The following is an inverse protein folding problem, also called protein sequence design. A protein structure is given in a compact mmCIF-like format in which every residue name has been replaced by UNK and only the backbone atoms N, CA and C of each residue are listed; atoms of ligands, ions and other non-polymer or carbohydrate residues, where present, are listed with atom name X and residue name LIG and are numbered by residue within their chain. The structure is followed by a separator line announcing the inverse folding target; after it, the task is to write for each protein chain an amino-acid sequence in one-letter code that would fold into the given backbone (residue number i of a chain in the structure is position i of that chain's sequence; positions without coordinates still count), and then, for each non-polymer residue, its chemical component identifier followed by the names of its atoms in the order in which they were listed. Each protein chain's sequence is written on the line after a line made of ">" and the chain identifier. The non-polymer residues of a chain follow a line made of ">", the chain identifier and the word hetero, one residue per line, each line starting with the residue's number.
data_IF_248839302371
#
_entry.id   IF_248839302371
#
_cell.length_a   1.000
_cell.length_b   1.000
_cell.length_c   1.000
_cell.angle_alpha   90.00
_cell.angle_beta   90.00
_cell.angle_gamma   90.00
#
_symmetry.space_group_name_H-M   'P 1'
#
loop_
_entity.id
_entity.type
_entity.pdbx_description
1 polymer ?
#
# COMPACT_ATOMS: atom_id res chain seq x y z
N UNK A 1 22.04 -17.80 1.43
CA UNK A 1 21.84 -16.97 0.40
C UNK A 1 22.09 -15.28 1.02
N UNK A 2 22.88 -14.13 0.21
CA UNK A 2 23.31 -13.08 0.81
C UNK A 2 21.94 -11.99 -0.38
N UNK A 3 21.76 -11.21 0.65
CA UNK A 3 20.53 -10.19 0.30
C UNK A 3 21.51 -8.92 -0.27
N UNK A 4 21.42 -8.45 -1.26
CA UNK A 4 22.14 -7.55 -2.45
C UNK A 4 21.31 -6.69 -3.05
N UNK A 5 22.18 -5.32 -2.35
CA UNK A 5 21.21 -3.73 -2.69
C UNK A 5 21.02 -3.81 -4.34
N UNK A 6 20.17 -4.18 -4.98
CA UNK A 6 20.10 -3.90 -6.63
C UNK A 6 21.31 -2.87 -7.54
N UNK A 7 21.22 -1.27 -6.58
CA UNK A 7 22.01 -0.30 -6.72
C UNK A 7 23.11 -0.08 -6.48
N UNK A 8 23.44 -0.77 -5.58
CA UNK A 8 25.06 -0.74 -4.65
C UNK A 8 25.62 -2.31 -4.69
N UNK A 9 25.06 -2.83 -4.79
CA UNK A 9 25.82 -4.77 -4.51
C UNK A 9 26.60 -5.18 -3.10
N UNK A 10 25.66 -3.74 -2.47
CA UNK A 10 26.48 -3.98 -0.99
C UNK A 10 25.58 -5.29 -0.27
N UNK A 11 26.10 -6.05 0.12
CA UNK A 11 25.67 -7.42 1.12
C UNK A 11 25.04 -6.77 2.18
N UNK A 12 23.86 -7.40 2.52
CA UNK A 12 22.71 -6.69 3.72
C UNK A 12 22.52 -7.31 4.84
N UNK A 13 22.15 -8.73 4.56
CA UNK A 13 22.13 -9.84 4.95
C UNK A 13 22.43 -11.03 4.73
N UNK A 14 22.56 -12.27 5.18
CA UNK A 14 22.98 -13.57 5.17
C UNK A 14 22.05 -13.89 5.84
N UNK A 15 20.77 -15.13 5.11
CA UNK A 15 19.79 -15.70 5.07
C UNK A 15 20.05 -17.04 4.46
N UNK A 16 19.10 -18.12 5.57
CA UNK A 16 18.57 -19.15 4.50
C UNK A 16 17.66 -19.14 3.90
N UNK A 17 17.51 -19.76 2.31
CA UNK A 17 16.52 -19.69 1.63
C UNK A 17 15.07 -19.70 2.10
N UNK A 18 14.43 -20.40 2.74
CA UNK A 18 13.40 -20.10 3.93
C UNK A 18 13.18 -19.51 4.32
N UNK A 19 14.12 -18.97 5.41
CA UNK A 19 13.70 -17.68 6.12
C UNK A 19 13.55 -16.43 5.07
N UNK A 20 14.56 -16.11 3.99
CA UNK A 20 14.03 -15.20 2.91
C UNK A 20 12.96 -15.36 2.50
N UNK A 21 12.44 -16.53 2.55
CA UNK A 21 10.85 -16.71 1.77
C UNK A 21 9.90 -16.62 2.59
N UNK A 22 10.22 -16.63 3.85
CA UNK A 22 9.00 -16.51 5.10
C UNK A 22 9.16 -14.67 5.40
N UNK A 23 10.34 -14.16 5.30
CA UNK A 23 10.17 -12.39 5.50
C UNK A 23 9.44 -11.58 3.93
N UNK A 24 9.92 -12.59 2.72
CA UNK A 24 8.93 -11.63 1.68
C UNK A 24 7.28 -12.17 1.83
N UNK A 25 7.30 -13.38 2.39
CA UNK A 25 5.60 -13.71 2.34
C UNK A 25 4.75 -13.10 3.40
N UNK A 26 5.65 -12.84 4.12
CA UNK A 26 5.33 -11.93 5.78
C UNK A 26 5.48 -10.31 5.30
N UNK A 27 6.23 -9.87 4.50
CA UNK A 27 6.10 -8.49 4.09
C UNK A 27 5.16 -7.96 3.02
N UNK A 28 4.75 -8.97 1.96
CA UNK A 28 3.67 -9.07 1.22
C UNK A 28 2.26 -8.98 2.13
N UNK A 29 2.00 -9.64 3.07
CA UNK A 29 0.74 -9.66 4.11
C UNK A 29 0.98 -8.63 4.26
N UNK A 30 1.72 -7.76 5.35
CA UNK A 30 1.61 -6.09 5.75
C UNK A 30 1.24 -5.18 4.49
N UNK A 31 1.42 -5.72 3.18
CA UNK A 31 1.49 -4.56 2.44
C UNK A 31 0.24 -4.89 1.49
N UNK A 32 -0.22 -6.11 1.79
CA UNK A 32 -2.23 -6.63 1.69
C UNK A 32 -2.89 -5.61 2.64
N UNK A 33 -2.74 -6.43 3.75
CA UNK A 33 -3.46 -5.26 5.02
C UNK A 33 -3.33 -3.85 4.71
N UNK A 34 -2.02 -3.02 4.23
CA UNK A 34 -2.11 -1.81 3.88
C UNK A 34 -3.48 -0.95 2.76
N UNK A 35 -3.39 -2.14 1.33
CA UNK A 35 -3.86 -2.04 0.80
C UNK A 35 -5.56 -1.90 1.35
N UNK A 36 -6.03 -2.95 2.18
CA UNK A 36 -7.12 -2.77 2.50
C UNK A 36 -7.69 -1.89 3.62
N UNK A 37 -6.89 -1.48 4.75
CA UNK A 37 -6.82 -0.44 5.35
C UNK A 37 -7.02 1.21 4.31
N UNK A 38 -6.42 0.97 3.47
CA UNK A 38 -6.59 2.56 2.32
C UNK A 38 -8.11 2.26 1.77
N UNK A 39 -8.34 1.05 1.59
CA UNK A 39 -9.56 0.54 0.60
C UNK A 39 -10.88 0.92 1.68
N UNK A 40 -10.48 0.46 3.16
CA UNK A 40 -11.43 1.03 4.59
C UNK A 40 -11.66 2.23 4.14
N UNK A 41 -10.53 3.28 4.41
CA UNK A 41 -10.61 4.71 4.70
C UNK A 41 -11.32 5.86 2.93
N UNK A 42 -11.28 5.04 2.28
CA UNK A 42 -12.39 5.47 1.15
C UNK A 42 -13.54 4.82 1.25
N UNK A 43 -14.03 3.59 1.73
CA UNK A 43 -15.31 3.15 1.56
C UNK A 43 -15.92 4.36 3.10
N UNK A 44 -15.41 4.17 4.09
CA UNK A 44 -16.00 5.31 4.57
C UNK A 44 -15.84 6.75 4.14
N UNK A 45 -15.23 7.19 3.58
CA UNK A 45 -15.40 8.95 2.84
C UNK A 45 -16.31 8.56 1.72
N UNK A 46 -16.57 7.42 1.26
CA UNK A 46 -18.13 7.38 -0.05
C UNK A 46 -19.15 7.34 0.85
N UNK A 47 -19.19 6.41 2.16
CA UNK A 47 -20.89 6.18 2.84
C UNK A 47 -20.70 7.95 3.00
N UNK A 48 -19.90 8.53 3.88
CA UNK A 48 -20.00 9.87 4.46
C UNK A 48 -20.78 10.40 3.47
N UNK A 49 -19.90 10.48 2.24
CA UNK A 49 -20.70 11.51 1.23
C UNK A 49 -21.85 11.25 0.51
N UNK A 50 -22.33 9.69 0.09
CA UNK A 50 -23.97 9.36 0.11
C UNK A 50 -24.73 9.63 0.81
N UNK A 51 -24.34 10.09 1.99
CA UNK A 51 -25.65 10.37 3.87
C UNK A 51 -25.81 11.41 3.11
N UNK A 52 -24.59 12.20 3.25
CA UNK A 52 -24.73 14.18 2.96
C UNK A 52 -25.59 14.22 2.08
N UNK A 53 -25.39 13.77 0.57
CA UNK A 53 -25.91 13.62 -0.63
C UNK A 53 -27.31 13.17 -0.91
N UNK A 54 -27.72 12.33 0.10
CA UNK A 54 -29.18 11.79 0.53
C UNK A 54 -29.70 12.72 1.54
N UNK A 55 -28.99 13.14 2.62
CA UNK A 55 -29.75 14.03 3.25
C UNK A 55 -30.11 15.77 2.66
N UNK A 56 -28.96 16.31 1.77
CA UNK A 56 -29.26 17.31 0.93
C UNK A 56 -30.43 17.06 0.27
N UNK A 57 -30.74 15.49 -0.78
CA UNK A 57 -31.52 15.45 -1.80
C UNK A 57 -33.17 15.32 -1.32
N UNK A 58 -33.14 14.68 0.17
CA UNK A 58 -34.29 14.64 1.32
C UNK A 58 -34.84 16.19 1.50
N UNK A 59 -34.30 17.14 1.97
CA UNK A 59 -34.33 18.04 2.09
C UNK A 59 -35.46 18.98 1.41
N UNK A 60 -36.78 19.72 1.52
CA UNK A 60 -37.73 20.26 1.07
C UNK A 60 -36.81 21.40 0.16
N UNK A 61 -37.68 22.23 -0.60
CA UNK A 61 -37.07 23.45 -1.75
C UNK A 61 -36.45 24.58 -0.62
N UNK A 62 -37.19 24.94 0.05
CA UNK A 62 -37.42 26.27 1.08
C UNK A 62 -35.76 25.79 2.47
N UNK A 63 -35.77 24.42 2.35
CA UNK A 63 -34.83 23.97 3.12
C UNK A 63 -33.76 24.13 2.31
N UNK A 64 -33.27 23.66 1.34
CA UNK A 64 -32.21 23.80 -0.17
C UNK A 64 -31.99 25.03 0.27
N UNK A 65 -32.68 25.95 0.11
CA UNK A 65 -32.12 27.11 -0.07
C UNK A 65 -31.27 28.12 0.94
N UNK A 66 -31.73 27.76 2.41
CA UNK A 66 -31.22 27.76 3.35
C UNK A 66 -29.78 27.35 3.57
N UNK A 67 -29.97 26.44 3.21
CA UNK A 67 -28.71 24.78 3.58
C UNK A 67 -27.41 25.22 2.39
N UNK A 68 -27.64 26.14 2.04
CA UNK A 68 -25.88 26.72 1.26
C UNK A 68 -24.87 25.53 1.02
N UNK A 69 -25.40 24.80 -0.26
CA UNK A 69 -24.79 24.17 -0.58
C UNK A 69 -23.17 24.12 -0.88
N UNK A 70 -22.61 23.38 -0.39
CA UNK A 70 -20.70 23.69 -0.81
C UNK A 70 -20.43 24.05 -1.95
N UNK A 71 -19.67 24.87 -2.62
CA UNK A 71 -18.77 25.28 -3.64
C UNK A 71 -18.40 23.46 -4.34
N UNK A 72 -19.02 23.98 -5.68
CA UNK A 72 -18.58 22.35 -6.30
C UNK A 72 -17.05 21.89 -6.51
N UNK A 73 -16.16 23.31 -6.10
CA UNK A 73 -14.93 23.09 -6.61
C UNK A 73 -14.41 22.25 -5.75
N UNK A 74 -14.58 22.54 -3.96
CA UNK A 74 -14.38 22.30 -2.65
C UNK A 74 -14.48 20.83 -2.65
N UNK A 75 -16.07 19.96 -2.90
CA UNK A 75 -15.96 18.49 -3.49
C UNK A 75 -14.63 17.87 -4.05
N UNK A 76 -15.01 18.33 -4.99
CA UNK A 76 -13.95 17.92 -6.29
C UNK A 76 -12.19 17.67 -5.84
N UNK A 77 -11.90 18.63 -5.10
CA UNK A 77 -10.53 18.74 -4.19
C UNK A 77 -10.51 17.68 -2.91
N UNK A 78 -11.34 17.47 -2.49
CA UNK A 78 -11.91 16.77 -0.98
C UNK A 78 -11.54 15.44 -1.95
N UNK A 79 -12.55 14.79 -3.05
CA UNK A 79 -12.48 13.85 -3.82
C UNK A 79 -11.03 12.90 -4.19
N UNK A 80 -10.56 13.87 -4.72
CA UNK A 80 -8.79 14.29 -5.28
C UNK A 80 -7.95 13.18 -4.19
N UNK A 81 -7.95 13.73 -2.88
CA UNK A 81 -7.58 13.84 -2.03
C UNK A 81 -8.08 12.13 -1.38
N UNK A 82 -8.88 12.43 -1.22
CA UNK A 82 -9.72 11.16 0.22
C UNK A 82 -9.68 9.46 -0.68
N UNK A 83 -9.64 9.83 -2.29
CA UNK A 83 -9.97 8.99 -3.18
C UNK A 83 -8.76 8.51 -4.44
N UNK A 84 -8.63 9.51 -5.17
CA UNK A 84 -7.68 9.20 -6.32
C UNK A 84 -6.48 8.97 -5.96
N UNK A 85 -5.92 10.25 -5.03
CA UNK A 85 -4.43 9.68 -4.63
C UNK A 85 -4.27 8.52 -3.76
N UNK A 86 -5.25 8.45 -2.72
CA UNK A 86 -5.44 7.08 -2.42
C UNK A 86 -5.46 5.41 -3.51
N UNK A 87 -5.97 5.48 -4.38
CA UNK A 87 -5.88 4.38 -5.54
C UNK A 87 -4.23 4.44 -5.88
N UNK A 88 -3.56 5.94 -6.06
CA UNK A 88 -2.32 5.91 -6.55
C UNK A 88 -1.25 5.09 -5.60
N UNK A 89 -1.89 5.54 -4.13
CA UNK A 89 -0.75 4.57 -3.20
C UNK A 89 -1.11 3.19 -3.12
N UNK A 90 -2.44 2.49 -3.37
CA UNK A 90 -2.73 1.11 -3.40
C UNK A 90 -1.68 0.94 -5.07
N UNK A 91 -2.15 1.65 -5.90
CA UNK A 91 -1.38 1.03 -7.43
C UNK A 91 0.22 0.67 -6.89
N UNK A 92 1.07 2.01 -6.18
CA UNK A 92 2.32 1.91 -5.90
C UNK A 92 2.82 0.35 -5.19
N UNK A 93 1.80 0.43 -4.06
CA UNK A 93 2.15 -0.82 -3.18
C UNK A 93 1.40 -2.31 -4.41
N UNK A 94 0.89 -2.39 -4.82
CA UNK A 94 0.76 -3.47 -5.73
C UNK A 94 1.77 -3.67 -6.83
N UNK A 95 2.56 -1.85 -7.54
CA UNK A 95 3.87 -2.29 -7.63
C UNK A 95 4.86 -3.34 -6.94
N UNK A 96 5.36 -2.88 -5.69
CA UNK A 96 5.92 -3.27 -4.58
C UNK A 96 5.65 -4.64 -4.47
N UNK A 97 4.39 -5.16 -3.98
CA UNK A 97 3.95 -6.86 -4.07
C UNK A 97 4.48 -7.18 -5.63
N UNK A 98 4.04 -7.03 -6.43
CA UNK A 98 4.59 -7.61 -7.97
C UNK A 98 6.22 -7.86 -8.05
N UNK A 99 7.04 -6.92 -7.53
CA UNK A 99 8.20 -7.20 -7.72
C UNK A 99 8.61 -8.21 -6.31
N UNK A 100 7.91 -8.07 -5.47
CA UNK A 100 8.22 -9.15 -4.59
C UNK A 100 8.26 -10.63 -4.97
N UNK A 101 6.63 -10.78 -5.92
CA UNK A 101 6.38 -11.94 -6.28
C UNK A 101 7.36 -12.14 -7.50
N UNK A 102 8.21 -11.59 -7.99
CA UNK A 102 9.46 -12.07 -8.91
C UNK A 102 10.13 -12.62 -8.24
N UNK A 103 10.67 -11.81 -6.99
CA UNK A 103 12.32 -12.58 -6.45
C UNK A 103 11.36 -14.02 -5.71
N UNK A 104 10.24 -14.01 -5.13
CA UNK A 104 9.50 -15.63 -4.62
C UNK A 104 9.64 -16.60 -6.20
N UNK A 105 9.40 -16.32 -7.23
CA UNK A 105 9.53 -16.55 -8.53
C UNK A 105 11.50 -17.21 -9.04
N UNK A 106 11.87 -16.08 -8.66
CA UNK A 106 12.79 -16.54 -9.07
C UNK A 106 13.95 -17.37 -7.93
N UNK A 107 13.79 -17.27 -6.37
CA UNK A 107 14.00 -18.54 -5.56
C UNK A 107 13.42 -19.38 -6.14
N UNK A 108 12.03 -19.49 -6.44
CA UNK A 108 11.44 -21.12 -6.79
C UNK A 108 12.32 -21.82 -7.99
N UNK A 109 12.12 -21.03 -8.82
CA UNK A 109 12.92 -21.32 -10.18
C UNK A 109 14.60 -21.91 -10.22
N UNK A 110 15.50 -21.20 -9.14
CA UNK A 110 16.75 -21.08 -8.98
C UNK A 110 17.12 -21.14 -7.50
N UNK A 111 17.11 -22.33 -6.84
CA UNK A 111 17.43 -22.59 -5.61
C UNK A 111 18.85 -22.45 -4.82
N UNK A 112 19.95 -22.54 -6.21
CA UNK A 112 21.13 -22.83 -6.06
C UNK A 112 21.48 -21.21 -6.16
N UNK A 113 20.70 -20.09 -6.48
CA UNK A 113 21.19 -18.97 -6.17
C UNK A 113 21.69 -18.46 -5.37
N UNK A 114 22.94 -17.86 -5.01
CA UNK A 114 23.57 -17.44 -4.20
C UNK A 114 23.14 -16.09 -3.15
N UNK A 115 22.91 -15.33 -4.35
CA UNK A 115 22.52 -13.62 -4.50
C UNK A 115 21.07 -13.31 -4.86
N UNK A 116 20.53 -12.62 -4.27
CA UNK A 116 18.90 -12.31 -4.61
C UNK A 116 19.33 -10.55 -4.92
N UNK A 117 18.95 -9.78 -5.29
CA UNK A 117 18.87 -8.42 -6.06
C UNK A 117 17.44 -7.70 -5.24
N UNK A 118 17.50 -6.80 -4.39
CA UNK A 118 16.27 -6.22 -3.35
C UNK A 118 16.62 -4.82 -4.29
N UNK A 119 15.31 -4.15 -4.26
CA UNK A 119 15.21 -2.84 -4.71
C UNK A 119 15.60 -2.38 -2.86
N UNK A 120 16.09 -0.89 -2.77
CA UNK A 120 16.51 -0.31 -1.47
C UNK A 120 15.54 0.23 -0.73
N UNK A 121 13.94 0.06 -1.42
CA UNK A 121 13.11 0.00 -0.35
C UNK A 121 12.88 -1.06 -0.03
N UNK A 122 12.75 -2.22 -0.59
CA UNK A 122 12.63 -3.37 -0.06
C UNK A 122 13.43 -3.74 1.30
N UNK A 123 14.55 -3.25 1.02
CA UNK A 123 16.01 -4.06 1.70
C UNK A 123 15.27 -2.86 3.02
N UNK A 124 14.69 -1.90 2.64
CA UNK A 124 14.65 -0.67 3.85
C UNK A 124 13.60 -1.00 4.89
N UNK A 125 12.36 -1.87 4.40
CA UNK A 125 11.07 -2.46 5.05
C UNK A 125 11.78 -3.58 5.83
N UNK A 126 12.80 -4.69 5.31
CA UNK A 126 12.96 -5.79 5.79
C UNK A 126 13.99 -5.48 7.41
N UNK A 127 14.53 -4.77 7.26
CA UNK A 127 15.54 -4.09 8.38
C UNK A 127 14.85 -3.72 9.46
N UNK A 128 13.50 -2.52 8.94
CA UNK A 128 12.38 -2.37 9.60
C UNK A 128 11.35 -3.63 10.36
N UNK A 129 11.69 -4.84 9.91
CA UNK A 129 10.33 -5.78 10.22
C UNK A 129 11.77 -6.18 11.68
N UNK A 130 12.88 -7.09 10.88
CA UNK A 130 13.88 -7.28 11.73
C UNK A 130 14.11 -6.60 12.94
N UNK A 131 14.39 -5.27 12.79
CA UNK A 131 14.83 -4.20 13.60
C UNK A 131 13.33 -4.44 14.71
N UNK A 132 12.59 -4.12 14.35
CA UNK A 132 11.22 -4.65 15.55
C UNK A 132 11.62 -6.16 16.29
N UNK A 133 11.97 -6.50 15.47
CA UNK A 133 12.10 -8.17 16.71
C UNK A 133 13.35 -8.43 17.07
N UNK A 134 14.60 -6.91 17.38
CA UNK A 134 15.19 -7.39 18.58
C UNK A 134 15.13 -6.37 19.35
N UNK A 135 14.16 -5.72 20.11
CA UNK A 135 13.61 -5.17 21.10
C UNK A 135 12.28 -6.14 21.64
#
# INVERSE_FOLDING_TARGET
>A
MIIVDEVYQNVVYRLSSEEIKDLIERLKARKEEEIEGIKDKINKYEQKRRAEEAMYQSLSPIRKWFAGHPASHHTAVEYIVHVKDRFKQIDSIKRTIQELDQVLLLLAAHPATEEIPLSPEIIREIKFIKGMEAL
#
